data_IF_134874770990
#
_entry.id   IF_134874770990
#
_cell.length_a   1.000
_cell.length_b   1.000
_cell.length_c   1.000
_cell.angle_alpha   90.00
_cell.angle_beta   90.00
_cell.angle_gamma   90.00
#
_symmetry.space_group_name_H-M   'P 1'
#
loop_
_entity.id
_entity.type
_entity.pdbx_description
1 polymer ?
#
# COMPACT_ATOMS: atom_id res chain seq x y z
N UNK A 1 5.78 16.36 5.40
CA UNK A 1 5.09 16.16 4.51
C UNK A 1 3.90 15.08 4.43
N UNK A 2 3.27 15.13 2.91
CA UNK A 2 2.03 14.40 3.11
C UNK A 2 2.25 13.59 1.52
N UNK A 3 2.08 12.63 1.12
CA UNK A 3 1.99 11.98 0.09
C UNK A 3 0.77 11.12 -0.17
N UNK A 4 0.02 11.50 -1.54
CA UNK A 4 -1.12 10.97 -2.01
C UNK A 4 -1.23 9.96 -3.39
N UNK A 5 -1.07 9.03 -3.33
CA UNK A 5 -0.96 8.18 -4.67
C UNK A 5 -1.99 6.93 -4.65
N UNK A 6 -2.38 6.84 -5.98
CA UNK A 6 -3.20 5.52 -6.22
C UNK A 6 -2.57 4.41 -6.65
N UNK A 7 -2.95 3.10 -6.87
CA UNK A 7 -1.83 1.85 -6.52
C UNK A 7 -1.74 1.66 -7.64
N UNK A 8 -2.86 2.05 -8.75
CA UNK A 8 -2.18 1.78 -10.05
C UNK A 8 -1.35 2.65 -10.67
N UNK A 9 -1.01 4.04 -10.47
CA UNK A 9 -0.27 5.07 -10.24
C UNK A 9 1.22 4.66 -9.85
N UNK A 10 1.15 4.18 -8.70
CA UNK A 10 2.21 3.71 -8.01
C UNK A 10 3.03 2.36 -8.50
N UNK A 11 1.95 1.47 -9.10
CA UNK A 11 2.48 0.71 -10.32
C UNK A 11 3.62 1.25 -11.02
N UNK A 12 2.73 2.03 -11.56
CA UNK A 12 3.15 1.70 -13.14
C UNK A 12 4.62 2.94 -13.04
N UNK A 13 4.56 3.71 -11.96
CA UNK A 13 6.04 4.64 -11.91
C UNK A 13 7.21 3.21 -10.92
N UNK A 14 6.62 2.37 -10.46
CA UNK A 14 7.50 1.40 -10.00
C UNK A 14 8.20 0.71 -11.23
N UNK A 15 7.49 0.16 -11.83
CA UNK A 15 7.85 -0.72 -12.89
C UNK A 15 8.44 0.12 -14.45
N UNK A 16 8.26 1.51 -14.94
CA UNK A 16 8.58 2.63 -15.04
C UNK A 16 10.25 2.83 -14.80
N UNK A 17 10.29 2.90 -13.37
CA UNK A 17 11.58 3.30 -13.34
C UNK A 17 12.53 2.38 -12.44
N UNK A 18 12.06 1.22 -12.48
CA UNK A 18 12.62 -0.10 -12.48
C UNK A 18 13.87 -1.01 -14.00
N UNK A 19 12.79 -0.16 -14.86
CA UNK A 19 13.58 -0.18 -16.03
C UNK A 19 14.61 0.23 -16.64
N UNK A 20 14.71 2.18 -16.28
CA UNK A 20 15.61 2.46 -16.89
C UNK A 20 16.39 3.34 -16.19
N UNK A 21 15.75 3.63 -14.92
CA UNK A 21 16.65 4.53 -13.80
C UNK A 21 16.72 4.05 -12.30
N UNK A 22 17.87 2.99 -11.86
CA UNK A 22 17.88 2.67 -10.89
C UNK A 22 18.10 3.45 -9.25
N UNK A 23 18.77 5.04 -9.55
CA UNK A 23 18.88 5.76 -8.82
C UNK A 23 17.35 6.28 -8.48
N UNK A 24 17.05 6.75 -9.21
CA UNK A 24 15.42 7.05 -9.26
C UNK A 24 14.77 6.40 -8.55
N UNK A 25 14.43 5.19 -8.94
CA UNK A 25 13.60 3.84 -8.67
C UNK A 25 14.15 3.60 -6.85
N UNK A 26 15.46 4.20 -6.46
CA UNK A 26 15.99 3.79 -5.00
C UNK A 26 15.55 5.16 -4.22
N UNK A 27 15.88 6.23 -4.88
CA UNK A 27 15.30 7.48 -4.38
C UNK A 27 13.25 7.29 -3.89
N UNK A 28 12.56 7.26 -5.07
CA UNK A 28 10.95 7.06 -4.84
C UNK A 28 10.78 6.11 -3.48
N UNK A 29 11.74 4.87 -4.00
CA UNK A 29 11.16 3.90 -2.71
C UNK A 29 11.30 4.25 -1.50
N UNK A 30 12.54 5.08 -1.00
CA UNK A 30 12.88 5.74 -0.10
C UNK A 30 12.12 6.77 0.74
N UNK A 31 11.58 7.19 -0.71
CA UNK A 31 10.21 8.23 -0.21
C UNK A 31 9.34 7.57 0.27
N UNK A 32 9.22 6.45 -0.08
CA UNK A 32 7.72 6.83 0.21
C UNK A 32 7.50 5.42 1.85
N UNK A 33 8.89 5.26 2.05
CA UNK A 33 9.14 4.57 3.04
C UNK A 33 9.25 5.77 4.07
N UNK A 34 9.56 7.37 3.80
CA UNK A 34 9.97 7.54 5.08
C UNK A 34 9.71 9.12 4.70
N UNK A 35 8.31 9.29 4.20
CA UNK A 35 7.84 10.64 4.05
C UNK A 35 7.01 10.06 5.44
N UNK A 36 6.87 11.42 6.20
CA UNK A 36 6.07 11.83 7.51
C UNK A 36 4.34 11.02 7.57
N UNK A 37 3.92 11.32 6.56
CA UNK A 37 2.53 10.80 6.03
C UNK A 37 2.66 10.03 4.71
N UNK A 38 1.73 8.86 4.65
CA UNK A 38 1.58 8.46 2.77
C UNK A 38 0.44 8.05 3.01
N UNK A 39 -0.25 8.54 1.70
CA UNK A 39 -2.17 7.59 1.39
C UNK A 39 -1.82 7.03 0.39
N UNK A 40 -2.63 5.54 0.41
CA UNK A 40 -2.43 5.03 -0.94
C UNK A 40 -3.92 4.42 -0.98
N UNK A 41 -4.55 5.15 -1.86
CA UNK A 41 -5.44 4.71 -2.81
C UNK A 41 -5.72 3.47 -3.50
N UNK A 42 -6.77 2.71 -3.62
CA UNK A 42 -7.18 1.74 -4.33
C UNK A 42 -6.40 0.90 -4.21
N UNK A 43 -6.15 0.68 -2.98
CA UNK A 43 -5.19 -0.62 -2.51
C UNK A 43 -5.42 -1.77 -2.55
N UNK A 44 -5.06 -2.73 -2.86
CA UNK A 44 -5.73 -4.15 -3.19
C UNK A 44 -5.61 -4.02 -5.22
N UNK A 45 -5.62 -3.40 -5.53
CA UNK A 45 -5.88 -3.18 -7.18
C UNK A 45 -3.97 -3.74 -7.79
N UNK A 46 -3.31 -3.46 -7.04
CA UNK A 46 -2.00 -4.26 -7.55
C UNK A 46 -1.61 -5.39 -7.50
N UNK A 47 -2.54 -6.19 -6.75
CA UNK A 47 -2.13 -7.47 -6.74
C UNK A 47 -2.51 -8.64 -7.78
N UNK A 48 -3.15 -8.42 -8.41
CA UNK A 48 -3.38 -9.49 -10.22
C UNK A 48 -2.37 -8.74 -11.13
N UNK A 49 -1.39 -7.23 -10.63
CA UNK A 49 -1.02 -7.03 -11.87
C UNK A 49 0.56 -7.16 -11.62
N UNK A 50 1.13 -7.50 -10.77
CA UNK A 50 2.60 -7.57 -10.57
C UNK A 50 2.73 -8.17 -9.31
N UNK A 51 3.48 -9.62 -8.82
CA UNK A 51 4.09 -9.80 -7.76
C UNK A 51 4.86 -9.08 -7.20
N UNK A 52 5.70 -8.41 -7.78
CA UNK A 52 7.23 -7.81 -7.40
C UNK A 52 7.04 -6.63 -6.89
N UNK A 53 5.98 -5.70 -7.49
CA UNK A 53 4.88 -4.53 -6.68
C UNK A 53 4.53 -5.31 -5.81
N UNK A 54 3.44 -5.65 -5.57
CA UNK A 54 2.74 -6.00 -4.68
C UNK A 54 3.62 -6.50 -2.90
N UNK A 55 5.13 -7.42 -3.39
CA UNK A 55 6.21 -7.38 -2.41
C UNK A 55 6.62 -6.25 -2.13
N UNK A 56 6.80 -4.99 -3.09
CA UNK A 56 7.61 -3.69 -2.73
C UNK A 56 6.65 -3.26 -1.73
N UNK A 57 5.37 -3.16 -2.19
CA UNK A 57 4.36 -2.57 -1.30
C UNK A 57 4.33 -2.63 0.23
N UNK A 58 4.38 -4.46 0.06
CA UNK A 58 4.34 -5.01 1.18
C UNK A 58 5.18 -4.41 2.59
N UNK A 59 6.72 -4.26 1.32
CA UNK A 59 7.86 -4.05 2.73
C UNK A 59 7.68 -2.61 3.27
N UNK A 60 7.47 -1.84 2.01
CA UNK A 60 6.85 -0.37 2.47
C UNK A 60 6.03 -0.13 3.49
N UNK A 61 5.33 -1.14 3.50
CA UNK A 61 4.09 -1.19 4.95
C UNK A 61 4.82 -1.57 5.94
N UNK A 62 5.18 -2.57 6.11
CA UNK A 62 6.02 -3.07 7.25
C UNK A 62 7.13 -2.20 7.35
N UNK A 63 7.86 -1.61 6.70
CA UNK A 63 8.86 -0.69 7.37
C UNK A 63 8.17 0.90 7.96
N UNK A 64 7.15 0.82 7.61
CA UNK A 64 6.59 2.34 7.84
C UNK A 64 5.77 2.08 9.15
N UNK A 65 5.54 0.93 9.09
CA UNK A 65 4.62 0.56 10.92
C UNK A 65 5.34 0.25 11.89
N UNK A 66 7.09 -0.90 11.45
CA UNK A 66 7.82 -0.45 12.18
C UNK A 66 8.43 0.88 13.07
N UNK A 67 8.23 1.81 12.10
CA UNK A 67 9.07 3.14 12.32
C UNK A 67 7.44 3.71 12.91
N UNK A 68 6.96 3.13 13.34
CA UNK A 68 5.49 4.02 13.31
C UNK A 68 5.17 5.35 12.64
N UNK A 69 5.43 4.98 11.39
CA UNK A 69 5.36 6.55 10.24
C UNK A 69 3.71 5.92 9.77
N UNK A 70 2.58 7.05 10.27
CA UNK A 70 1.03 6.71 9.72
C UNK A 70 1.59 6.65 7.90
N UNK A 71 0.39 5.59 7.67
CA UNK A 71 -0.13 5.33 6.41
C UNK A 71 -1.66 4.88 6.66
N UNK A 72 -2.38 5.89 5.19
CA UNK A 72 -3.46 5.77 5.48
C UNK A 72 -3.53 4.46 4.05
N UNK A 73 -4.93 3.90 4.22
CA UNK A 73 -5.06 2.45 2.90
C UNK A 73 -6.43 3.08 2.91
N UNK A 74 -7.15 3.51 1.42
CA UNK A 74 -8.23 3.12 1.21
C UNK A 74 -8.14 1.77 0.35
N UNK A 75 -9.18 1.40 0.26
CA UNK A 75 -9.42 0.00 -0.77
C UNK A 75 -11.07 -0.20 -1.14
N UNK A 76 -11.50 -1.07 -2.67
CA UNK A 76 -12.31 -1.18 -2.67
C UNK A 76 -13.09 -2.36 -2.36
N UNK A 77 -12.11 -2.91 -2.36
CA UNK A 77 -11.97 -4.32 -1.72
C UNK A 77 -12.67 -4.58 -0.19
N UNK A 78 -13.03 -5.57 0.13
CA UNK A 78 -13.83 -5.79 1.62
C UNK A 78 -12.90 -6.95 2.20
N UNK A 79 -12.86 -6.11 4.16
CA UNK A 79 -12.02 -6.34 4.74
C UNK A 79 -11.58 -8.43 4.62
N UNK A 80 -12.75 -8.94 4.41
CA UNK A 80 -12.20 -10.69 4.16
C UNK A 80 -11.79 -11.25 3.08
N UNK A 81 -11.89 -9.84 1.83
CA UNK A 81 -10.80 -10.00 0.78
C UNK A 81 -9.32 -9.79 1.41
N UNK A 82 -8.90 -9.05 1.39
CA UNK A 82 -7.84 -8.14 2.19
C UNK A 82 -7.22 -9.30 2.95
N UNK A 83 -8.10 -10.25 4.11
CA UNK A 83 -7.31 -11.18 5.09
C UNK A 83 -6.94 -12.42 4.15
N UNK A 84 -7.86 -12.65 3.05
CA UNK A 84 -7.56 -13.64 2.08
C UNK A 84 -6.49 -13.92 0.50
N UNK A 85 -5.93 -12.22 0.63
CA UNK A 85 -5.21 -12.47 -0.36
C UNK A 85 -4.09 -11.62 0.21
N UNK A 86 -4.00 -11.39 1.26
CA UNK A 86 -2.66 -10.70 1.65
C UNK A 86 -2.06 -11.52 2.64
N UNK A 87 -1.07 -11.30 3.15
CA UNK A 87 0.31 -12.34 3.64
C UNK A 87 -0.72 -12.16 5.02
N UNK A 88 -0.84 -12.93 5.96
CA UNK A 88 -0.74 -12.43 7.71
C UNK A 88 -0.24 -11.48 8.36
N UNK A 89 1.15 -11.64 7.50
CA UNK A 89 1.91 -10.52 8.06
C UNK A 89 2.17 -8.71 8.01
N UNK A 90 0.96 -9.03 6.86
CA UNK A 90 0.67 -7.24 6.53
C UNK A 90 -0.57 -7.12 7.06
N UNK A 91 -1.87 -8.67 7.10
CA UNK A 91 -3.00 -7.86 7.75
C UNK A 91 -3.18 -7.52 8.86
N UNK A 92 -2.59 -8.46 9.65
CA UNK A 92 -2.22 -8.73 10.86
C UNK A 92 -1.77 -7.05 11.39
N UNK A 93 -0.69 -6.38 10.67
CA UNK A 93 -0.56 -5.16 10.98
C UNK A 93 -1.69 -3.89 10.47
N UNK A 94 -2.37 -4.10 9.13
CA UNK A 94 -3.45 -3.20 8.94
C UNK A 94 -4.68 -3.34 10.06
N UNK A 95 -4.97 -4.26 10.72
CA UNK A 95 -5.86 -4.22 11.74
C UNK A 95 -5.23 -4.43 13.07
N UNK A 96 -4.00 -3.92 13.18
CA UNK A 96 -3.72 -3.88 14.63
C UNK A 96 -3.85 -2.29 15.43
N UNK A 97 -3.67 -2.35 16.60
CA UNK A 97 -3.43 -1.10 17.22
C UNK A 97 -3.17 0.09 16.95
N UNK A 98 -2.27 0.37 15.40
CA UNK A 98 -1.84 1.19 14.88
C UNK A 98 -3.04 1.34 13.68
N UNK A 99 -3.63 2.12 14.04
CA UNK A 99 -4.70 2.08 13.14
C UNK A 99 -3.91 2.69 11.43
N UNK A 100 -4.01 2.34 10.44
CA UNK A 100 -3.83 3.15 9.77
C UNK A 100 -4.45 2.45 8.52
N UNK A 101 -5.32 1.60 8.54
CA UNK A 101 -6.39 1.21 7.52
C UNK A 101 -7.42 1.69 7.18
N UNK A 102 -8.28 2.13 6.02
CA UNK A 102 -9.04 2.72 6.17
C UNK A 102 -9.83 1.75 5.18
N UNK A 103 -10.91 0.87 5.51
CA UNK A 103 -11.79 0.23 4.37
C UNK A 103 -13.23 0.40 4.03
N UNK A 104 -12.79 1.08 2.48
CA UNK A 104 -14.39 1.60 1.74
C UNK A 104 -15.02 0.74 0.83
N UNK A 105 -14.99 -0.71 1.00
CA UNK A 105 -14.36 -1.48 -0.06
C UNK A 105 -16.47 -1.80 -0.34
N UNK A 106 -16.67 -2.85 -1.07
CA UNK A 106 -18.09 -3.59 -1.42
C UNK A 106 -18.87 -4.13 -0.25
N UNK A 107 -18.21 -4.39 1.03
CA UNK A 107 -19.36 -4.31 1.99
C UNK A 107 -20.08 -3.38 2.73
N UNK A 108 -19.27 -2.11 2.50
CA UNK A 108 -19.64 -0.72 2.88
C UNK A 108 -20.61 -0.18 1.98
N UNK A 109 -20.77 -0.37 0.98
CA UNK A 109 -21.39 -0.10 -0.65
C UNK A 109 -22.79 -0.63 0.04
N UNK A 110 -22.72 -1.92 0.17
CA UNK A 110 -24.28 -3.03 0.11
C UNK A 110 -24.59 -2.88 1.93
N UNK A 111 -24.21 -2.17 2.31
CA UNK A 111 -25.08 -1.55 3.94
C UNK A 111 -25.75 -0.51 3.47
N UNK A 112 -25.39 0.16 2.47
CA UNK A 112 -26.25 1.70 2.02
C UNK A 112 -27.26 1.25 0.59
#
# INVERSE_FOLDING_TARGET
GVMMISMPNLLDTMLTLSKGDRVAYLAYEQKLKHIPMLLLDDFGAEYSKSDWVAAKVESIIIERYNSMRPIILTTNYSDQWTKDNYSSRIYDRLRGEYKIAVFTGTSYRLEN
#
